data_IF_553730197911
#
_entry.id   IF_553730197911
#
_cell.length_a   1.000
_cell.length_b   1.000
_cell.length_c   1.000
_cell.angle_alpha   90.00
_cell.angle_beta   90.00
_cell.angle_gamma   90.00
#
_symmetry.space_group_name_H-M   'P 1'
#
loop_
_entity.id
_entity.type
_entity.pdbx_description
1 polymer ?
#
# COMPACT_ATOMS: atom_id res chain seq x y z
N UNK A 1 42.87 83.74 13.34
CA UNK A 1 42.02 83.54 12.36
C UNK A 1 41.06 83.11 13.00
N UNK A 2 40.10 83.74 14.12
CA UNK A 2 39.05 84.31 14.57
C UNK A 2 37.56 84.53 13.18
N UNK A 3 36.67 83.57 14.12
CA UNK A 3 35.75 84.18 13.34
C UNK A 3 34.43 83.19 12.15
N UNK A 4 33.43 82.45 12.32
CA UNK A 4 32.01 83.07 12.25
C UNK A 4 31.44 82.37 13.27
N UNK A 5 30.68 83.27 14.06
CA UNK A 5 29.08 82.62 13.89
C UNK A 5 28.00 82.72 13.14
N UNK A 6 26.53 81.74 12.81
CA UNK A 6 25.43 82.49 13.06
C UNK A 6 24.25 81.27 13.32
N UNK A 7 23.41 80.77 13.93
CA UNK A 7 22.54 80.21 14.04
C UNK A 7 21.14 80.57 13.50
N UNK A 8 20.20 79.97 13.23
CA UNK A 8 18.49 80.24 13.50
C UNK A 8 17.89 79.30 12.23
N UNK A 9 16.21 79.13 13.14
CA UNK A 9 15.29 78.12 12.31
C UNK A 9 14.95 76.93 12.87
N UNK A 10 14.44 76.57 13.99
CA UNK A 10 13.06 76.90 14.51
C UNK A 10 11.60 76.02 13.58
N UNK A 11 10.92 75.12 14.21
CA UNK A 11 9.87 74.89 14.07
C UNK A 11 9.25 74.24 13.06
N UNK A 12 9.03 72.97 13.10
CA UNK A 12 7.39 72.82 12.70
C UNK A 12 6.95 71.20 13.44
N UNK A 13 6.17 71.41 14.73
CA UNK A 13 5.59 70.53 14.78
C UNK A 13 4.91 69.66 14.53
N UNK A 14 4.11 68.72 13.60
CA UNK A 14 2.75 67.87 12.98
C UNK A 14 2.43 67.37 13.65
N UNK A 15 2.00 66.89 15.03
CA UNK A 15 0.87 66.29 15.98
C UNK A 15 0.25 65.30 14.02
N UNK A 16 0.25 64.36 14.60
CA UNK A 16 -0.97 63.41 13.52
C UNK A 16 -0.96 62.19 14.58
N UNK A 17 -1.85 62.15 15.56
CA UNK A 17 -2.85 61.39 16.21
C UNK A 17 -3.96 60.69 15.52
N UNK A 18 -4.30 59.44 15.77
CA UNK A 18 -5.33 58.92 15.52
C UNK A 18 -5.78 58.23 13.99
N UNK A 19 -5.28 56.48 13.75
CA UNK A 19 -6.52 55.83 13.71
C UNK A 19 -5.90 54.21 13.47
N UNK A 20 -5.50 53.40 14.45
CA UNK A 20 -6.36 52.62 14.65
C UNK A 20 -6.61 51.70 13.70
N UNK A 21 -6.59 50.11 13.67
CA UNK A 21 -6.91 49.46 12.75
C UNK A 21 -6.28 48.59 11.82
N UNK A 22 -5.14 48.46 12.16
CA UNK A 22 -4.51 47.20 10.97
C UNK A 22 -4.82 45.57 10.95
N UNK A 23 -5.18 44.82 10.80
CA UNK A 23 -6.06 43.65 10.74
C UNK A 23 -5.10 42.72 11.36
N UNK A 24 -5.46 42.31 12.53
CA UNK A 24 -5.43 40.94 12.96
C UNK A 24 -6.11 39.89 11.66
N UNK A 25 -5.39 39.79 10.92
CA UNK A 25 -5.42 38.68 9.87
C UNK A 25 -5.56 37.44 10.36
N UNK A 26 -6.44 36.96 11.49
CA UNK A 26 -6.23 35.55 11.61
C UNK A 26 -6.13 34.99 10.25
N UNK A 27 -4.74 34.15 10.40
CA UNK A 27 -4.53 33.16 9.66
C UNK A 27 -5.50 32.23 10.30
N UNK A 28 -6.52 32.09 9.86
CA UNK A 28 -7.30 30.59 9.35
C UNK A 28 -6.37 29.26 9.49
N UNK A 29 -5.37 29.06 9.82
CA UNK A 29 -4.78 27.64 9.51
C UNK A 29 -6.23 27.16 9.12
N UNK A 30 -6.42 26.66 8.00
CA UNK A 30 -7.09 25.49 7.61
C UNK A 30 -6.23 24.16 7.73
N UNK A 31 -5.74 24.11 9.05
CA UNK A 31 -5.20 22.56 9.61
C UNK A 31 -5.84 21.60 8.13
N UNK A 32 -5.07 21.25 7.32
CA UNK A 32 -5.60 19.98 7.41
C UNK A 32 -6.49 18.70 7.80
N UNK A 33 -7.28 18.78 7.31
CA UNK A 33 -8.21 17.82 8.63
C UNK A 33 -6.90 17.04 9.23
N UNK A 34 -6.71 17.29 10.48
CA UNK A 34 -5.81 16.26 11.18
C UNK A 34 -6.69 15.13 11.25
N UNK A 35 -6.32 14.15 9.89
CA UNK A 35 -6.72 12.68 10.54
C UNK A 35 -6.40 12.50 11.93
N UNK A 36 -7.44 11.47 12.31
CA UNK A 36 -6.79 11.19 13.77
C UNK A 36 -6.15 10.06 13.27
N UNK A 37 -4.68 10.14 14.39
CA UNK A 37 -3.81 8.91 14.30
C UNK A 37 -4.26 7.97 15.10
N UNK A 38 -4.59 6.72 14.04
CA UNK A 38 -5.45 5.68 14.22
C UNK A 38 -4.10 4.77 15.51
N UNK A 39 -4.65 4.81 16.73
CA UNK A 39 -3.36 4.02 17.45
C UNK A 39 -3.83 2.72 17.33
N UNK A 40 -2.44 1.83 17.67
CA UNK A 40 -2.29 0.44 17.62
C UNK A 40 -2.98 -0.46 18.65
N UNK A 41 -3.71 -1.43 18.44
CA UNK A 41 -4.25 -2.06 19.43
C UNK A 41 -3.59 -3.09 20.19
N UNK A 42 -4.05 -4.10 20.68
CA UNK A 42 -3.48 -5.33 21.32
C UNK A 42 -3.67 -6.67 20.52
N UNK A 43 -4.27 -6.77 19.84
CA UNK A 43 -4.93 -8.32 19.05
C UNK A 43 -4.10 -8.07 17.94
N UNK A 44 -3.14 -9.02 17.38
CA UNK A 44 -2.33 -9.76 17.12
C UNK A 44 -3.01 -10.00 15.50
N UNK A 45 -2.71 -9.91 14.08
CA UNK A 45 -3.27 -10.23 13.10
C UNK A 45 -3.03 -11.42 12.39
N UNK A 46 -3.22 -12.40 12.54
CA UNK A 46 -3.00 -14.01 11.58
C UNK A 46 -3.29 -14.01 10.18
N UNK A 47 -2.43 -14.35 9.39
CA UNK A 47 -3.30 -14.19 8.08
C UNK A 47 -2.64 -16.25 7.41
N UNK A 48 -3.50 -16.18 6.40
CA UNK A 48 -3.96 -17.52 6.52
C UNK A 48 -4.31 -17.34 4.73
N UNK A 49 -3.65 -18.44 3.83
CA UNK A 49 -4.53 -18.87 2.60
C UNK A 49 -6.05 -19.71 2.34
N UNK A 50 -6.58 -19.36 1.46
CA UNK A 50 -8.38 -20.15 1.34
C UNK A 50 -7.68 -20.86 0.87
N UNK A 51 -7.54 -22.14 0.46
CA UNK A 51 -7.18 -23.28 0.23
C UNK A 51 -8.32 -23.74 -0.41
N UNK A 52 -8.67 -23.91 -1.99
CA UNK A 52 -9.73 -24.65 -2.94
C UNK A 52 -9.45 -26.01 -2.26
N UNK A 53 -10.64 -26.32 -1.84
CA UNK A 53 -10.65 -27.73 -2.28
C UNK A 53 -10.64 -28.21 -3.62
N UNK A 54 -10.00 -29.66 -3.95
CA UNK A 54 -9.75 -30.12 -5.35
C UNK A 54 -11.00 -29.98 -5.71
N UNK A 55 -11.33 -28.91 -6.44
CA UNK A 55 -12.47 -28.85 -7.50
C UNK A 55 -11.83 -28.74 -9.30
N UNK A 56 -13.02 -29.48 -9.73
CA UNK A 56 -12.37 -29.08 -11.62
C UNK A 56 -12.12 -27.80 -12.35
N UNK A 57 -11.91 -27.01 -11.93
CA UNK A 57 -11.98 -25.42 -11.88
C UNK A 57 -10.62 -24.90 -11.78
N UNK A 58 -9.65 -24.86 -13.09
CA UNK A 58 -8.54 -24.46 -13.02
C UNK A 58 -7.64 -23.06 -11.95
N UNK A 59 -7.89 -22.96 -10.78
CA UNK A 59 -7.07 -22.40 -9.72
C UNK A 59 -6.70 -22.81 -8.99
N UNK A 60 -5.86 -23.74 -9.30
CA UNK A 60 -4.56 -24.59 -8.46
C UNK A 60 -3.47 -23.85 -8.48
N UNK A 61 -3.41 -22.77 -7.49
CA UNK A 61 -2.45 -21.95 -6.89
C UNK A 61 -1.96 -22.91 -5.97
N UNK A 62 -0.62 -23.42 -6.43
CA UNK A 62 -0.01 -24.13 -5.22
C UNK A 62 1.49 -23.34 -4.90
N UNK A 63 0.98 -22.39 -3.61
CA UNK A 63 2.44 -21.98 -3.03
C UNK A 63 3.06 -23.01 -2.77
N UNK A 64 4.25 -22.63 -2.79
CA UNK A 64 5.58 -23.91 -2.29
C UNK A 64 6.19 -22.22 -0.91
N UNK A 65 6.94 -23.39 -0.24
CA UNK A 65 7.43 -22.71 0.67
C UNK A 65 8.46 -21.52 0.14
N UNK A 66 8.56 -20.83 0.99
CA UNK A 66 9.23 -19.45 0.79
C UNK A 66 8.63 -18.38 -0.15
N UNK A 67 7.76 -18.57 -0.86
CA UNK A 67 6.87 -18.05 -1.41
C UNK A 67 6.25 -16.51 -0.94
N UNK A 68 6.25 -15.91 -1.75
CA UNK A 68 6.13 -14.02 -0.67
C UNK A 68 5.15 -13.03 -1.42
N UNK A 69 4.25 -12.88 -0.69
CA UNK A 69 3.33 -11.69 -0.64
C UNK A 69 3.10 -10.69 -0.19
N UNK A 70 3.07 -9.51 -1.16
CA UNK A 70 2.76 -7.89 -0.49
C UNK A 70 1.27 -7.80 -0.09
N UNK A 71 1.37 -7.32 1.68
CA UNK A 71 0.06 -7.19 1.67
C UNK A 71 0.10 -5.43 2.00
N UNK A 72 -1.08 -5.30 1.87
CA UNK A 72 -1.52 -3.47 2.10
C UNK A 72 -3.04 -3.72 3.04
N UNK A 73 -2.93 -2.90 4.17
CA UNK A 73 -4.05 -2.52 4.89
C UNK A 73 -4.83 -0.81 4.84
N UNK A 74 -5.77 -0.82 4.46
CA UNK A 74 -6.45 0.50 4.47
C UNK A 74 -7.78 0.46 5.78
N UNK A 75 -8.05 1.83 6.36
CA UNK A 75 -9.18 1.86 7.08
C UNK A 75 -10.09 1.02 5.53
N UNK A 76 -12.09 0.87 6.45
CA UNK A 76 -12.15 1.08 5.30
C UNK A 76 -12.68 1.99 4.43
N UNK A 77 -12.63 3.32 4.93
CA UNK A 77 -12.81 4.45 4.11
C UNK A 77 -11.61 4.72 3.32
N UNK A 78 -10.28 4.29 3.89
CA UNK A 78 -9.20 4.74 3.20
C UNK A 78 -9.23 4.23 1.79
N UNK A 79 -7.98 5.04 1.30
CA UNK A 79 -7.55 4.65 -0.30
C UNK A 79 -6.27 4.13 -0.19
N UNK A 80 -5.96 3.22 -1.18
CA UNK A 80 -4.39 2.68 -1.34
C UNK A 80 -3.81 3.92 -2.12
N UNK A 81 -4.13 4.79 -2.61
CA UNK A 81 -3.67 5.94 -2.41
C UNK A 81 -2.86 6.88 -1.41
N UNK A 82 -3.97 7.06 -0.21
CA UNK A 82 -3.94 7.61 0.59
C UNK A 82 -2.25 6.85 1.67
N UNK A 83 -3.11 7.70 3.01
CA UNK A 83 -1.99 6.64 4.55
C UNK A 83 -2.55 5.20 4.55
N UNK A 84 -1.79 4.54 4.40
CA UNK A 84 -2.25 3.13 4.60
C UNK A 84 -1.77 2.69 6.02
N UNK A 85 -2.71 1.43 6.59
CA UNK A 85 -2.82 1.10 7.88
C UNK A 85 -1.28 0.38 8.07
N UNK A 86 -1.36 -0.59 7.03
CA UNK A 86 -0.47 -1.50 6.71
C UNK A 86 0.49 -1.15 5.26
N UNK A 87 2.14 -1.33 4.94
CA UNK A 87 2.21 -0.74 3.69
C UNK A 87 2.89 -1.63 3.41
N UNK A 88 2.72 -2.65 2.46
CA UNK A 88 3.94 -3.63 2.02
C UNK A 88 4.42 -4.65 2.56
N UNK A 89 3.68 -5.27 3.57
CA UNK A 89 4.08 -6.18 4.45
C UNK A 89 4.41 -7.19 3.72
N UNK A 90 6.03 -7.79 3.68
CA UNK A 90 5.92 -8.91 3.80
C UNK A 90 5.16 -10.30 4.42
N UNK A 91 4.62 -10.77 3.18
CA UNK A 91 4.11 -12.42 4.24
C UNK A 91 4.41 -13.55 3.35
N UNK A 92 5.38 -14.69 4.00
CA UNK A 92 6.18 -15.66 3.62
C UNK A 92 5.04 -17.10 3.64
N UNK A 93 4.96 -17.58 2.92
CA UNK A 93 4.13 -18.96 2.70
C UNK A 93 4.90 -20.12 3.46
N UNK A 94 4.48 -20.74 3.98
CA UNK A 94 5.04 -21.59 4.88
C UNK A 94 4.60 -23.18 4.82
N UNK A 95 3.65 -23.63 5.53
CA UNK A 95 2.41 -24.92 5.30
C UNK A 95 1.57 -24.65 5.80
N UNK A 96 0.62 -25.65 5.40
CA UNK A 96 -0.48 -25.66 6.18
C UNK A 96 -1.72 -24.53 5.20
N UNK A 97 -1.54 -23.90 4.61
CA UNK A 97 -1.94 -22.29 4.39
C UNK A 97 -1.84 -21.39 5.24
N UNK A 98 -0.58 -21.40 6.25
CA UNK A 98 -0.07 -20.53 6.93
C UNK A 98 0.71 -19.15 6.11
N UNK A 99 0.39 -17.69 6.41
CA UNK A 99 1.05 -17.03 6.07
C UNK A 99 2.02 -16.57 7.48
N UNK A 100 3.15 -16.57 7.40
CA UNK A 100 4.12 -15.59 8.20
C UNK A 100 4.39 -14.19 7.85
N UNK A 101 4.19 -13.11 8.54
CA UNK A 101 4.26 -11.90 8.27
C UNK A 101 5.48 -11.27 8.60
N UNK A 102 6.89 -10.81 8.19
CA UNK A 102 7.98 -10.28 8.31
C UNK A 102 8.04 -9.77 9.53
N UNK A 103 7.32 -9.28 9.93
CA UNK A 103 7.18 -8.52 11.47
C UNK A 103 5.23 -8.72 12.31
N UNK A 104 5.20 -8.85 13.24
CA UNK A 104 3.91 -8.91 13.95
C UNK A 104 3.37 -7.51 13.47
N UNK A 105 1.89 -7.88 13.31
CA UNK A 105 1.51 -6.61 13.14
C UNK A 105 -0.03 -6.54 13.64
N UNK A 106 -0.87 -5.89 14.49
CA UNK A 106 -1.96 -5.98 15.57
C UNK A 106 -3.62 -4.95 14.55
N UNK A 107 -4.15 -5.35 14.83
CA UNK A 107 -5.67 -4.62 14.95
C UNK A 107 -5.49 -3.02 14.98
N UNK A 108 -6.04 -1.86 14.79
CA UNK A 108 -6.43 -0.86 15.63
C UNK A 108 -7.02 -0.85 17.02
N UNK A 109 -6.60 0.04 17.84
CA UNK A 109 -7.30 0.13 19.18
C UNK A 109 -8.97 0.34 18.23
N UNK A 110 -10.30 -0.06 18.89
CA UNK A 110 -11.13 -0.29 19.16
C UNK A 110 -12.26 -1.55 17.82
N UNK A 111 -12.92 -0.74 17.38
CA UNK A 111 -13.76 -1.92 16.35
C UNK A 111 -13.88 -1.31 14.90
N UNK A 112 -12.41 -0.59 14.55
CA UNK A 112 -12.03 0.10 12.83
C UNK A 112 -11.86 -1.32 12.24
N UNK A 113 -12.73 -1.38 11.43
CA UNK A 113 -12.41 -1.92 10.16
C UNK A 113 -11.44 -1.94 9.00
N UNK A 114 -10.18 -3.17 9.19
CA UNK A 114 -9.41 -2.78 8.09
C UNK A 114 -9.98 -3.83 6.55
N UNK A 115 -9.55 -3.14 5.48
CA UNK A 115 -9.63 -3.80 4.25
C UNK A 115 -8.34 -3.98 3.53
N UNK A 116 -7.82 -5.46 3.62
CA UNK A 116 -6.57 -6.00 2.90
C UNK A 116 -6.52 -6.10 1.38
N UNK A 117 -5.37 -5.97 0.87
CA UNK A 117 -4.76 -6.23 -0.84
C UNK A 117 -4.09 -6.51 -0.30
N UNK A 118 -3.62 -8.09 -1.00
CA UNK A 118 -2.28 -8.86 -1.06
C UNK A 118 -2.12 -9.08 -2.69
N UNK A 119 -0.70 -9.35 -2.77
CA UNK A 119 -0.64 -9.76 -4.25
C UNK A 119 0.96 -10.66 -4.07
N UNK A 120 1.21 -11.78 -4.92
CA UNK A 120 2.03 -12.46 -5.73
C UNK A 120 2.59 -12.34 -6.61
N UNK A 121 3.84 -12.39 -6.59
CA UNK A 121 4.96 -12.42 -6.64
C UNK A 121 5.19 -11.24 -5.41
N UNK A 122 5.60 -11.19 -3.97
CA UNK A 122 6.16 -9.75 -3.56
C UNK A 122 7.29 -8.78 -4.69
N UNK A 123 7.04 -7.90 -4.59
CA UNK A 123 7.90 -6.61 -4.78
C UNK A 123 8.03 -6.11 -3.44
N UNK A 124 9.35 -5.55 -3.28
CA UNK A 124 9.79 -4.71 -2.09
C UNK A 124 9.37 -3.33 -2.43
N UNK A 125 9.50 -2.48 -3.72
CA UNK A 125 8.84 -1.08 -4.14
C UNK A 125 7.17 -1.15 -3.51
N UNK A 126 6.66 -2.39 -3.33
CA UNK A 126 5.11 -2.44 -3.85
C UNK A 126 4.06 -1.36 -4.69
N UNK A 127 3.24 -0.62 -3.88
CA UNK A 127 2.41 0.52 -4.58
C UNK A 127 3.17 1.93 -4.34
N UNK A 128 3.38 2.42 -4.64
CA UNK A 128 4.29 3.99 -4.51
C UNK A 128 3.08 4.87 -3.82
N UNK A 129 3.93 5.49 -2.89
CA UNK A 129 2.96 6.25 -2.07
C UNK A 129 2.11 7.58 -3.41
N UNK A 130 0.56 7.85 -2.71
CA UNK A 130 -0.41 9.10 -3.75
C UNK A 130 -0.88 8.13 -5.37
N UNK A 131 -0.10 6.49 -5.27
CA UNK A 131 -0.43 5.87 -6.29
C UNK A 131 -1.42 4.83 -6.17
N UNK A 132 -2.84 4.40 -7.17
CA UNK A 132 -3.05 3.20 -7.10
C UNK A 132 -2.39 1.84 -7.87
N UNK A 133 -0.52 2.50 -8.27
CA UNK A 133 -0.70 1.14 -9.51
C UNK A 133 0.88 0.60 -9.03
N UNK A 134 0.51 -0.71 -8.79
CA UNK A 134 1.53 -1.53 -9.18
C UNK A 134 2.35 -2.00 -10.51
N UNK A 135 3.01 -1.62 -10.68
CA UNK A 135 4.04 -2.41 -11.60
C UNK A 135 4.10 -3.65 -11.88
N UNK A 136 3.69 -4.55 -13.03
CA UNK A 136 3.89 -5.86 -13.10
C UNK A 136 4.30 -5.98 -14.32
N UNK A 137 5.83 -7.40 -14.44
CA UNK A 137 6.06 -7.98 -15.80
C UNK A 137 6.20 -9.70 -15.57
N UNK A 138 5.98 -9.53 -16.70
CA UNK A 138 6.59 -11.39 -16.63
C UNK A 138 7.77 -11.91 -16.90
N UNK A 139 8.70 -12.74 -16.48
CA UNK A 139 9.83 -12.90 -16.88
C UNK A 139 9.75 -13.30 -18.64
N UNK A 140 10.93 -12.98 -19.58
CA UNK A 140 11.14 -13.35 -20.54
C UNK A 140 11.32 -15.05 -21.08
N UNK A 141 11.86 -15.68 -19.96
CA UNK A 141 12.15 -16.77 -20.12
C UNK A 141 10.68 -17.38 -19.18
N UNK A 142 10.23 -18.73 -19.90
CA UNK A 142 9.39 -18.89 -18.56
C UNK A 142 9.22 -20.97 -18.34
N UNK A 143 10.42 -21.03 -19.29
CA UNK A 143 10.50 -22.66 -19.61
C UNK A 143 10.44 -23.32 -18.24
N UNK A 144 11.25 -23.04 -17.07
CA UNK A 144 11.11 -23.78 -15.84
C UNK A 144 9.71 -22.97 -14.85
N UNK A 145 9.77 -24.07 -14.44
CA UNK A 145 8.59 -24.07 -12.91
C UNK A 145 8.69 -22.49 -11.99
N UNK A 146 10.10 -22.34 -11.62
CA UNK A 146 10.52 -21.26 -10.94
C UNK A 146 10.01 -19.93 -11.92
N UNK A 147 10.35 -19.34 -13.25
CA UNK A 147 10.29 -18.51 -13.82
C UNK A 147 8.79 -18.25 -14.07
N UNK A 148 7.70 -19.30 -14.16
CA UNK A 148 6.49 -19.44 -14.65
C UNK A 148 5.91 -19.02 -13.55
N UNK A 149 5.89 -19.23 -12.07
CA UNK A 149 5.43 -19.27 -10.92
C UNK A 149 5.73 -17.51 -10.23
N UNK A 150 7.12 -17.26 -10.83
CA UNK A 150 7.25 -15.48 -10.47
C UNK A 150 6.58 -14.85 -11.68
N UNK A 151 5.90 -15.27 -12.63
CA UNK A 151 5.02 -14.83 -13.81
C UNK A 151 4.00 -14.83 -13.76
N UNK A 152 3.30 -15.08 -12.66
CA UNK A 152 2.29 -15.57 -12.40
C UNK A 152 1.12 -14.74 -11.49
N UNK A 153 1.12 -13.52 -11.36
CA UNK A 153 0.30 -12.47 -10.86
C UNK A 153 -1.17 -12.66 -10.16
N UNK A 154 -0.60 -12.90 -8.88
CA UNK A 154 -2.07 -13.28 -8.05
C UNK A 154 -2.65 -12.28 -7.24
N UNK A 155 -3.68 -11.75 -6.88
CA UNK A 155 -4.02 -10.80 -6.02
C UNK A 155 -5.24 -11.53 -5.15
N UNK A 156 -5.37 -11.15 -4.00
CA UNK A 156 -6.04 -11.40 -3.09
C UNK A 156 -6.79 -10.14 -2.38
N UNK A 157 -8.27 -10.07 -1.59
CA UNK A 157 -8.75 -9.07 -1.59
C UNK A 157 -9.81 -9.43 -0.23
N UNK A 158 -9.89 -9.13 1.17
CA UNK A 158 -10.22 -9.52 2.06
C UNK A 158 -11.17 -7.89 2.78
N UNK A 159 -12.04 -7.58 2.72
CA UNK A 159 -12.71 -6.34 3.23
C UNK A 159 -13.61 -6.14 4.70
N UNK A 160 -13.26 -5.12 5.19
CA UNK A 160 -14.16 -5.16 6.63
C UNK A 160 -14.15 -6.22 7.86
N UNK A 161 -12.61 -5.87 7.37
CA UNK A 161 -12.13 -7.45 8.83
C UNK A 161 -11.70 -6.31 10.24
N UNK A 162 -12.23 -6.79 11.22
CA UNK A 162 -12.36 -6.63 12.74
C UNK A 162 -11.34 -7.15 13.56
N UNK A 163 -10.89 -6.95 14.93
CA UNK A 163 -10.07 -7.46 15.70
C UNK A 163 -10.76 -8.98 16.45
N UNK A 164 -12.28 -8.66 16.25
CA UNK A 164 -13.18 -9.78 16.19
C UNK A 164 -12.87 -11.00 15.71
N UNK A 165 -12.51 -10.68 14.32
CA UNK A 165 -11.90 -12.09 13.37
C UNK A 165 -10.77 -12.92 13.74
N UNK A 166 -9.43 -12.25 14.02
CA UNK A 166 -8.27 -12.44 14.58
C UNK A 166 -7.82 -12.64 13.28
N UNK A 167 -8.17 -13.25 12.67
CA UNK A 167 -7.20 -13.77 10.89
C UNK A 167 -8.14 -13.46 10.09
N UNK A 168 -7.17 -12.69 9.13
CA UNK A 168 -7.22 -12.73 7.70
C UNK A 168 -6.93 -13.72 6.46
N UNK A 169 -7.95 -14.21 6.51
CA UNK A 169 -8.21 -15.47 5.16
C UNK A 169 -7.95 -14.86 3.66
N UNK A 170 -6.97 -14.97 2.78
CA UNK A 170 -6.87 -14.48 1.51
C UNK A 170 -6.79 -15.89 0.83
N UNK A 171 -7.47 -14.94 -0.47
CA UNK A 171 -8.47 -16.06 -1.60
C UNK A 171 -7.64 -15.14 -2.77
N UNK A 172 -6.31 -15.77 -3.43
CA UNK A 172 -6.01 -15.25 -4.15
C UNK A 172 -6.24 -15.49 -5.75
N UNK A 173 -6.79 -14.60 -6.69
CA UNK A 173 -6.96 -14.78 -8.30
C UNK A 173 -5.84 -14.44 -9.24
N UNK A 174 -5.88 -15.58 -10.16
CA UNK A 174 -4.55 -15.25 -11.14
C UNK A 174 -5.30 -13.39 -11.79
N UNK A 175 -4.29 -13.04 -12.24
CA UNK A 175 -4.70 -11.73 -12.83
C UNK A 175 -3.63 -11.48 -14.06
N UNK A 176 -3.61 -12.53 -14.78
CA UNK A 176 -2.94 -12.84 -15.96
C UNK A 176 -3.82 -14.06 -16.85
N UNK A 177 -3.36 -14.11 -18.06
CA UNK A 177 -3.84 -15.14 -18.86
C UNK A 177 -2.91 -16.09 -19.44
N UNK A 178 -2.92 -17.14 -19.46
CA UNK A 178 -2.50 -18.30 -19.64
C UNK A 178 -2.57 -18.59 -21.44
N UNK A 179 -1.67 -18.60 -22.30
CA UNK A 179 -1.39 -19.23 -23.61
C UNK A 179 -0.70 -20.65 -22.69
N UNK A 180 -1.89 -21.83 -23.79
CA UNK A 180 -1.51 -22.71 -23.86
C UNK A 180 -1.32 -23.79 -25.11
N UNK A 181 -0.53 -24.53 -25.73
CA UNK A 181 -0.25 -24.65 -27.10
C UNK A 181 0.11 -26.28 -26.98
N UNK A 182 -0.42 -26.94 -28.04
CA UNK A 182 -0.10 -28.06 -28.30
C UNK A 182 0.13 -28.49 -29.36
N UNK A 183 1.24 -28.96 -29.51
CA UNK A 183 1.68 -29.64 -31.19
C UNK A 183 1.34 -31.35 -31.29
N UNK A 184 0.57 -31.51 -32.31
CA UNK A 184 0.50 -32.76 -32.40
C UNK A 184 1.23 -33.07 -33.67
N UNK A 185 1.95 -34.07 -34.08
CA UNK A 185 3.11 -34.28 -35.18
C UNK A 185 1.60 -35.09 -35.69
N UNK A 186 1.83 -35.23 -36.95
CA UNK A 186 0.91 -35.81 -38.95
C UNK A 186 1.07 -37.34 -38.20
N UNK A 187 0.04 -38.40 -38.98
CA UNK A 187 0.68 -39.52 -38.50
C UNK A 187 2.04 -40.29 -39.34
N UNK A 188 2.92 -39.54 -40.18
CA UNK A 188 3.78 -39.30 -40.89
C UNK A 188 4.82 -39.01 -40.61
N UNK A 189 4.75 -38.50 -39.38
CA UNK A 189 6.19 -37.55 -38.93
C UNK A 189 6.21 -37.30 -37.13
N UNK A 190 7.66 -37.68 -36.67
CA UNK A 190 7.70 -37.93 -35.40
C UNK A 190 8.53 -36.55 -34.67
N UNK A 191 7.64 -36.42 -33.91
CA UNK A 191 7.94 -34.84 -33.27
C UNK A 191 10.31 -35.40 -32.55
N UNK A 192 10.69 -36.21 -33.27
CA UNK A 192 11.92 -36.17 -32.58
C UNK A 192 12.84 -36.38 -33.97
N UNK A 193 12.52 -35.80 -35.28
CA UNK A 193 13.28 -35.46 -36.47
C UNK A 193 13.84 -33.79 -36.22
#
# INVERSE_FOLDING_TARGET
>A
MKKLILARGVLAASLFCCMSLGNTACVNRIDEESEAEIEEGTTPITFSIKMEKASTKVTNTAFEKGDRMGLFATTSSGSIKGKRYIDNLALEYTEGSTLVPKKTVFYPEGDVSLDFISYHPYQTEGVAAGTPVLPVSVQIDQSNEKNRAQSDFLVAKAQGITSKTKSVTLEFQHRLSKLAISLTPDASNSAND
#
